data_IF_477616252288
#
_entry.id   IF_477616252288
#
_cell.length_a   1.000
_cell.length_b   1.000
_cell.length_c   1.000
_cell.angle_alpha   90.00
_cell.angle_beta   90.00
_cell.angle_gamma   90.00
#
_symmetry.space_group_name_H-M   'P 1'
#
loop_
_entity.id
_entity.type
_entity.pdbx_description
1 polymer ?
#
# COMPACT_ATOMS: atom_id res chain seq x y z
N UNK A 1 -13.32 -9.49 -38.34
CA UNK A 1 -12.94 -8.50 -36.84
C UNK A 1 -11.34 -8.59 -37.22
N UNK A 2 -10.55 -7.47 -37.43
CA UNK A 2 -9.15 -7.43 -37.49
C UNK A 2 -8.50 -7.77 -36.18
N UNK A 3 -8.25 -8.61 -35.48
CA UNK A 3 -7.44 -9.22 -34.23
C UNK A 3 -6.67 -7.74 -34.42
N UNK A 4 -6.66 -6.64 -33.40
CA UNK A 4 -5.77 -5.68 -33.31
C UNK A 4 -4.68 -6.01 -31.73
N UNK A 5 -3.47 -6.28 -32.70
CA UNK A 5 -2.44 -6.79 -32.02
C UNK A 5 -2.23 -5.85 -30.85
N UNK A 6 -1.89 -7.06 -29.63
CA UNK A 6 -1.65 -6.76 -28.25
C UNK A 6 -1.08 -5.13 -28.24
N UNK A 7 -1.52 -4.01 -27.43
CA UNK A 7 -0.41 -2.99 -27.40
C UNK A 7 0.38 -3.69 -26.61
N UNK A 8 1.84 -3.27 -26.53
CA UNK A 8 2.78 -3.65 -25.98
C UNK A 8 3.65 -2.58 -25.66
N UNK A 9 4.42 -2.43 -24.11
CA UNK A 9 4.59 -1.22 -23.86
C UNK A 9 6.03 -1.04 -23.91
N UNK A 10 6.95 0.03 -25.03
CA UNK A 10 7.72 -0.38 -25.27
C UNK A 10 8.86 0.44 -24.66
N UNK A 11 8.52 1.01 -24.05
CA UNK A 11 9.05 2.17 -22.93
C UNK A 11 8.51 2.43 -21.66
N UNK A 12 8.92 2.23 -20.22
CA UNK A 12 8.55 2.01 -18.80
C UNK A 12 9.74 3.43 -18.16
N UNK A 13 9.63 4.09 -17.58
CA UNK A 13 9.75 5.52 -16.84
C UNK A 13 10.87 4.55 -16.05
N UNK A 14 11.85 4.81 -15.69
CA UNK A 14 13.01 4.48 -14.64
C UNK A 14 12.26 4.53 -13.27
N UNK A 15 11.40 5.92 -12.76
CA UNK A 15 10.86 6.09 -11.72
C UNK A 15 9.46 5.00 -11.88
N UNK A 16 8.74 4.52 -12.69
CA UNK A 16 8.11 3.40 -12.54
C UNK A 16 8.07 1.97 -12.41
N UNK A 17 9.40 1.53 -12.50
CA UNK A 17 10.24 0.74 -12.78
C UNK A 17 10.55 0.36 -11.24
N UNK A 18 11.66 1.58 -10.67
CA UNK A 18 11.87 1.44 -9.51
C UNK A 18 10.96 1.21 -8.49
N UNK A 19 9.78 1.54 -8.92
CA UNK A 19 8.87 2.32 -7.64
C UNK A 19 8.10 0.79 -7.73
N UNK A 20 7.17 0.47 -8.48
CA UNK A 20 6.46 -0.69 -8.93
C UNK A 20 6.95 -2.15 -8.89
N UNK A 21 8.25 -2.30 -8.96
CA UNK A 21 8.90 -3.43 -9.53
C UNK A 21 10.21 -3.36 -7.97
N UNK A 22 10.13 -3.23 -7.44
CA UNK A 22 10.97 -2.74 -6.35
C UNK A 22 10.43 -2.42 -5.18
N UNK A 23 10.41 -1.32 -4.93
CA UNK A 23 10.05 -0.42 -3.23
C UNK A 23 9.08 -1.03 -3.23
N UNK A 24 7.80 -0.60 -3.88
CA UNK A 24 6.64 -1.32 -3.41
C UNK A 24 6.51 -2.58 -3.28
N UNK A 25 6.91 -3.88 -3.92
CA UNK A 25 6.95 -5.09 -3.79
C UNK A 25 7.73 -5.37 -2.39
N UNK A 26 8.91 -4.58 -1.95
CA UNK A 26 9.48 -4.53 -0.38
C UNK A 26 8.52 -4.15 0.25
N UNK A 27 7.79 -3.70 0.39
CA UNK A 27 7.39 -2.54 1.49
C UNK A 27 5.92 -3.51 1.67
N UNK A 28 5.35 -4.26 0.65
CA UNK A 28 4.43 -4.93 0.67
C UNK A 28 4.41 -6.46 1.31
N UNK A 29 5.95 -6.77 1.34
CA UNK A 29 6.89 -7.97 1.75
C UNK A 29 6.90 -7.22 3.65
N UNK A 30 7.11 -6.07 3.73
CA UNK A 30 7.71 -5.68 4.87
C UNK A 30 6.24 -5.87 5.74
N UNK A 31 5.24 -5.05 5.29
CA UNK A 31 3.87 -4.24 5.89
C UNK A 31 3.42 -6.22 5.93
N UNK A 32 3.55 -7.14 5.41
CA UNK A 32 3.04 -8.10 5.13
C UNK A 32 3.76 -9.22 6.90
N UNK A 33 5.03 -8.82 7.02
CA UNK A 33 5.79 -9.63 8.36
C UNK A 33 5.39 -9.10 9.17
N UNK A 34 4.70 -7.45 9.17
CA UNK A 34 4.38 -6.99 10.39
C UNK A 34 3.06 -7.04 10.91
N UNK A 35 2.08 -7.22 9.88
CA UNK A 35 0.89 -7.90 10.21
C UNK A 35 1.03 -9.36 10.30
N UNK A 36 1.67 -9.99 10.07
CA UNK A 36 1.62 -11.83 10.96
C UNK A 36 2.43 -11.79 12.31
N UNK A 37 3.73 -11.35 12.16
CA UNK A 37 4.63 -11.53 13.42
C UNK A 37 4.49 -10.20 14.32
N UNK A 38 4.05 -9.29 14.34
CA UNK A 38 4.45 -7.89 14.94
C UNK A 38 3.50 -6.66 14.58
N UNK A 39 2.29 -7.77 14.87
CA UNK A 39 0.68 -6.78 14.38
C UNK A 39 0.68 -5.66 15.49
N UNK A 40 1.37 -5.31 16.78
CA UNK A 40 1.30 -3.75 16.89
C UNK A 40 2.09 -2.74 16.45
N UNK A 41 2.93 -2.97 16.13
CA UNK A 41 3.32 -2.38 15.37
C UNK A 41 3.04 -1.50 13.83
N UNK A 42 2.52 -3.21 13.17
CA UNK A 42 1.89 -3.02 12.14
C UNK A 42 0.64 -1.93 12.18
N UNK A 43 0.15 -1.72 13.17
CA UNK A 43 -1.50 -1.14 13.68
C UNK A 43 -1.03 -0.03 14.05
N UNK A 44 0.01 0.28 15.00
CA UNK A 44 0.73 1.66 15.25
C UNK A 44 1.03 2.43 13.96
N UNK A 45 1.92 1.72 13.00
CA UNK A 45 2.34 2.43 11.66
C UNK A 45 1.32 2.59 10.75
N UNK A 46 -0.12 2.11 11.00
CA UNK A 46 -1.41 2.47 9.90
C UNK A 46 -2.52 2.58 10.29
N UNK A 47 -2.81 2.84 11.54
CA UNK A 47 -3.66 3.75 11.89
C UNK A 47 -3.79 5.01 12.11
N UNK A 48 -4.65 5.75 12.10
CA UNK A 48 -4.44 7.27 12.51
C UNK A 48 -3.79 7.70 14.10
N UNK A 49 -2.51 8.37 13.76
CA UNK A 49 -1.62 8.87 15.10
C UNK A 49 -2.53 9.30 16.41
N UNK A 50 -4.02 9.41 16.55
CA UNK A 50 -4.88 10.05 17.51
C UNK A 50 -5.16 8.84 17.86
N UNK A 51 -5.91 7.64 17.10
CA UNK A 51 -6.41 6.22 16.96
C UNK A 51 -5.53 5.37 18.16
N UNK A 52 -4.27 5.21 17.34
CA UNK A 52 -3.02 4.45 18.11
C UNK A 52 -2.57 4.96 19.50
N UNK A 53 -2.51 6.47 19.50
CA UNK A 53 -1.95 6.81 21.13
C UNK A 53 -3.20 6.44 22.01
N UNK A 54 -4.25 6.81 21.61
CA UNK A 54 -5.48 6.35 22.26
C UNK A 54 -5.04 4.76 22.53
N UNK A 55 -5.25 3.56 21.79
CA UNK A 55 -4.90 2.28 22.26
C UNK A 55 -3.94 1.98 22.71
N UNK A 56 -2.59 3.11 22.96
CA UNK A 56 -1.23 2.38 23.62
C UNK A 56 -1.28 3.50 24.79
N UNK A 57 -2.38 4.01 25.25
CA UNK A 57 -2.10 5.18 26.41
C UNK A 57 -2.50 4.18 27.51
N UNK A 58 -3.14 2.59 27.47
CA UNK A 58 -2.64 1.65 28.55
C UNK A 58 -1.59 1.46 28.55
N UNK A 59 -0.38 1.30 28.09
CA UNK A 59 0.95 0.44 28.04
C UNK A 59 1.34 1.88 29.15
N UNK A 60 2.60 1.14 30.13
CA UNK A 60 3.17 2.12 30.85
C UNK A 60 4.35 2.72 30.24
N UNK A 61 4.71 3.99 30.35
CA UNK A 61 5.49 4.43 30.10
C UNK A 61 7.07 4.27 29.77
N UNK A 62 7.45 3.19 30.06
CA UNK A 62 8.67 2.52 30.30
C UNK A 62 8.93 1.26 29.45
N UNK A 63 7.95 1.03 28.54
CA UNK A 63 7.72 -0.55 28.01
C UNK A 63 7.73 0.23 26.47
N UNK A 64 7.65 -0.60 25.67
CA UNK A 64 7.05 -0.56 24.02
C UNK A 64 5.82 -0.30 23.85
N UNK A 65 5.44 0.71 23.42
CA UNK A 65 4.02 0.66 22.65
C UNK A 65 3.48 -0.40 22.17
N UNK A 66 1.84 -1.05 22.58
CA UNK A 66 1.51 -2.18 22.52
C UNK A 66 0.16 -1.97 22.33
N UNK A 67 -0.39 -2.23 20.91
CA UNK A 67 -1.71 -2.70 20.90
C UNK A 67 -2.46 -4.09 20.91
N UNK A 68 -3.45 -4.17 22.20
CA UNK A 68 -4.11 -5.32 22.06
C UNK A 68 -4.48 -5.98 21.16
N UNK A 69 -3.99 -7.45 20.78
CA UNK A 69 -4.97 -7.88 19.38
C UNK A 69 -5.94 -9.03 19.78
N UNK A 70 -7.08 -8.96 20.03
CA UNK A 70 -7.59 -10.10 19.53
C UNK A 70 -7.99 -11.48 18.93
N UNK A 71 -7.97 -12.42 18.96
CA UNK A 71 -7.78 -13.38 18.42
C UNK A 71 -8.86 -13.46 16.60
N UNK A 72 -9.58 -12.63 16.96
CA UNK A 72 -10.80 -11.87 15.77
C UNK A 72 -9.30 -10.93 15.04
N UNK A 73 -9.02 -9.91 15.63
CA UNK A 73 -7.78 -9.02 14.42
C UNK A 73 -6.70 -9.52 14.26
N UNK A 74 -6.24 -11.00 14.96
CA UNK A 74 -5.03 -11.30 14.62
C UNK A 74 -5.44 -11.63 13.27
N UNK A 75 -6.44 -12.73 13.08
CA UNK A 75 -6.87 -13.69 11.98
C UNK A 75 -7.05 -12.55 10.88
N UNK A 76 -7.71 -10.99 10.85
CA UNK A 76 -7.65 -10.23 9.61
C UNK A 76 -6.70 -9.62 9.54
N UNK A 77 -5.32 -9.91 10.39
CA UNK A 77 -4.14 -8.80 10.27
C UNK A 77 -3.82 -10.17 9.29
N UNK A 78 -3.50 -11.42 9.76
CA UNK A 78 -3.23 -12.24 8.58
C UNK A 78 -3.27 -12.06 7.17
N UNK A 79 -4.72 -12.08 6.68
CA UNK A 79 -5.35 -12.08 5.85
C UNK A 79 -5.03 -10.68 4.91
N UNK A 80 -4.91 -9.76 5.55
CA UNK A 80 -4.16 -8.76 5.33
C UNK A 80 -2.58 -8.55 5.12
N UNK A 81 -2.01 -9.59 5.96
CA UNK A 81 -0.59 -9.86 5.22
C UNK A 81 0.19 -11.01 4.43
N UNK A 82 -1.44 -11.86 3.43
CA UNK A 82 -1.64 -12.65 3.09
C UNK A 82 -1.74 -11.92 1.58
N UNK A 83 -2.78 -10.68 1.25
CA UNK A 83 -3.21 -9.86 0.39
C UNK A 83 -1.91 -9.03 -0.17
N UNK A 84 -1.00 -8.33 1.45
CA UNK A 84 0.39 -7.47 0.85
C UNK A 84 1.74 -8.85 0.39
N UNK A 85 1.13 -9.68 0.31
CA UNK A 85 2.39 -11.48 -0.24
C UNK A 85 1.31 -11.09 -1.57
N UNK A 86 0.38 -11.57 -1.97
CA UNK A 86 -0.52 -11.65 -3.26
C UNK A 86 0.13 -10.30 -4.32
N UNK A 87 -0.24 -8.86 -3.41
CA UNK A 87 0.42 -7.22 -4.21
C UNK A 87 1.88 -7.83 -4.56
N UNK A 88 2.84 -8.21 -3.67
CA UNK A 88 3.81 -8.44 -4.20
C UNK A 88 4.66 -9.36 -5.27
N UNK A 89 3.90 -10.15 -5.04
CA UNK A 89 4.24 -11.25 -6.03
C UNK A 89 3.44 -10.69 -7.15
N UNK A 90 2.36 -9.95 -7.62
CA UNK A 90 1.85 -9.81 -8.59
C UNK A 90 2.92 -8.55 -9.36
N UNK A 91 3.18 -7.83 -8.43
CA UNK A 91 4.43 -6.54 -9.05
C UNK A 91 5.79 -6.82 -9.34
N UNK A 92 6.16 -7.67 -8.55
CA UNK A 92 7.51 -7.62 -8.42
C UNK A 92 8.04 -8.94 -8.91
N UNK A 93 6.80 -9.91 -9.03
CA UNK A 93 7.00 -10.98 -10.02
C UNK A 93 6.27 -10.77 -11.81
N UNK A 94 5.42 -11.18 -11.54
CA UNK A 94 4.02 -10.88 -12.35
C UNK A 94 4.05 -9.77 -13.72
N UNK A 95 4.13 -8.58 -12.81
CA UNK A 95 4.85 -7.67 -14.06
C UNK A 95 5.97 -7.84 -14.32
N UNK A 96 7.00 -8.53 -14.28
CA UNK A 96 8.22 -8.75 -14.82
C UNK A 96 8.24 -9.75 -15.84
N UNK A 97 7.39 -10.86 -16.39
CA UNK A 97 7.05 -11.74 -17.19
C UNK A 97 6.04 -10.75 -18.78
N UNK A 98 5.85 -9.98 -18.45
CA UNK A 98 4.59 -9.39 -19.41
C UNK A 98 5.14 -7.87 -19.76
N UNK A 99 5.10 -7.33 -20.81
CA UNK A 99 4.69 -5.84 -21.33
C UNK A 99 4.04 -5.66 -21.97
N UNK A 100 2.57 -6.59 -21.70
CA UNK A 100 0.94 -5.91 -22.37
C UNK A 100 0.85 -4.74 -21.74
N UNK A 101 0.23 -3.86 -21.85
CA UNK A 101 -0.37 -3.09 -21.61
C UNK A 101 -1.55 -2.98 -20.85
N UNK A 102 -2.85 -3.93 -21.18
CA UNK A 102 -3.71 -4.36 -20.42
C UNK A 102 -3.75 -5.13 -19.24
N UNK A 103 -2.56 -6.19 -19.42
CA UNK A 103 -2.21 -6.37 -17.71
C UNK A 103 -1.44 -5.42 -17.36
N UNK A 104 -0.86 -4.93 -17.34
CA UNK A 104 0.01 -4.01 -16.45
C UNK A 104 -1.45 -2.95 -15.59
N UNK A 105 -2.35 -2.27 -16.85
CA UNK A 105 -3.42 -1.43 -16.64
C UNK A 105 -4.90 -2.51 -15.49
N UNK A 106 -4.45 -3.77 -15.78
CA UNK A 106 -5.85 -4.20 -14.80
C UNK A 106 -5.40 -4.99 -13.33
N UNK A 107 -3.78 -4.88 -13.58
CA UNK A 107 -3.03 -4.58 -12.07
C UNK A 107 -2.92 -3.70 -11.28
N UNK A 108 -2.73 -2.55 -12.22
CA UNK A 108 -2.87 -1.31 -11.24
C UNK A 108 -4.04 -0.94 -11.17
N UNK A 109 -5.33 -0.94 -11.75
CA UNK A 109 -6.35 -0.38 -11.56
C UNK A 109 -6.79 -1.50 -10.02
N UNK A 110 -6.60 -3.14 -10.09
CA UNK A 110 -6.97 -3.34 -9.02
C UNK A 110 -6.43 -3.15 -7.31
N UNK A 111 -5.20 -2.62 -7.47
CA UNK A 111 -4.09 -1.89 -6.39
C UNK A 111 -4.82 -0.69 -6.32
N UNK A 112 -5.10 0.64 -7.52
CA UNK A 112 -5.75 1.50 -7.23
C UNK A 112 -6.77 1.58 -6.13
N UNK A 113 -7.69 0.29 -6.72
CA UNK A 113 -8.70 0.05 -5.90
C UNK A 113 -8.68 -0.40 -4.27
N UNK A 114 -7.46 -1.27 -4.19
CA UNK A 114 -7.17 -1.31 -2.86
C UNK A 114 -6.72 0.46 -1.92
N UNK A 115 -5.63 0.72 -2.54
CA UNK A 115 -4.79 2.26 -2.38
C UNK A 115 -6.19 3.08 -1.79
N UNK A 116 -7.29 3.40 -2.42
CA UNK A 116 -8.33 3.86 -2.38
C UNK A 116 -9.36 3.08 -0.43
N UNK A 117 -9.15 2.00 -0.86
CA UNK A 117 -10.01 1.31 0.37
C UNK A 117 -9.27 1.74 1.60
N UNK A 118 -7.68 1.53 1.67
CA UNK A 118 -7.03 2.08 2.75
C UNK A 118 -7.24 3.61 3.38
N UNK A 119 -7.23 4.16 2.17
CA UNK A 119 -6.95 5.54 2.60
C UNK A 119 -8.81 6.06 2.79
N UNK A 120 -9.46 5.39 2.42
CA UNK A 120 -11.05 5.26 3.05
C UNK A 120 -10.94 4.60 4.35
N UNK A 121 -10.94 3.95 4.84
CA UNK A 121 -10.82 2.75 6.06
C UNK A 121 -9.65 3.93 7.06
N UNK A 122 -8.96 4.72 6.59
CA UNK A 122 -7.84 5.57 7.70
C UNK A 122 -8.79 6.33 7.47
N UNK A 123 -9.50 7.40 6.58
CA UNK A 123 -10.54 8.57 6.56
C UNK A 123 -11.94 8.41 7.85
N UNK A 124 -12.25 6.68 7.37
CA UNK A 124 -13.34 6.84 8.34
C UNK A 124 -13.13 6.76 10.24
N UNK A 125 -12.08 6.44 10.21
CA UNK A 125 -11.25 6.28 11.37
C UNK A 125 -11.44 8.00 12.15
N UNK A 126 -10.40 8.51 11.37
CA UNK A 126 -10.26 10.15 11.97
C UNK A 126 -10.50 11.04 10.40
N UNK A 127 -11.68 11.76 9.99
CA UNK A 127 -11.36 12.26 9.02
C UNK A 127 -10.33 13.90 9.33
N UNK A 128 -10.36 14.44 10.40
CA UNK A 128 -10.04 15.58 10.75
C UNK A 128 -8.68 15.57 10.51
N UNK A 129 -7.98 14.32 11.34
CA UNK A 129 -6.36 14.21 11.21
C UNK A 129 -6.07 13.77 10.02
N UNK A 130 -6.81 13.35 8.80
CA UNK A 130 -6.61 12.95 7.48
C UNK A 130 -6.35 14.17 7.07
N UNK A 131 -7.28 15.79 7.00
CA UNK A 131 -7.03 16.66 6.40
C UNK A 131 -5.94 17.56 7.21
N UNK A 132 -5.38 17.01 8.36
CA UNK A 132 -4.52 18.07 8.74
C UNK A 132 -2.99 17.78 8.71
N UNK A 133 -2.17 17.16 7.24
CA UNK A 133 -0.97 17.20 6.82
C UNK A 133 0.22 17.66 7.67
N UNK A 134 -0.02 18.77 8.17
CA UNK A 134 1.41 19.56 8.82
C UNK A 134 1.21 18.58 10.29
N UNK A 135 -0.03 17.77 11.22
CA UNK A 135 0.00 17.39 11.93
C UNK A 135 0.27 15.77 12.06
N UNK A 136 0.75 15.27 10.91
CA UNK A 136 1.00 14.07 10.39
C UNK A 136 2.03 13.49 11.25
N UNK A 137 2.24 12.42 11.79
CA UNK A 137 3.28 11.73 12.61
C UNK A 137 4.50 10.89 11.32
N UNK A 138 5.75 10.80 11.52
CA UNK A 138 6.36 10.31 10.80
C UNK A 138 5.71 9.16 10.58
N UNK A 139 5.27 8.17 10.68
CA UNK A 139 4.57 7.25 10.57
C UNK A 139 3.17 7.19 9.84
N UNK A 140 2.55 8.33 9.84
CA UNK A 140 1.51 8.68 8.97
C UNK A 140 1.98 9.09 7.65
N UNK A 141 2.90 10.01 7.60
CA UNK A 141 4.11 10.39 6.27
C UNK A 141 4.41 9.44 5.84
N UNK A 142 4.74 7.91 5.99
CA UNK A 142 5.12 6.67 5.33
C UNK A 142 4.05 6.01 4.66
N UNK A 143 2.69 6.13 5.60
CA UNK A 143 1.88 4.89 5.36
C UNK A 143 1.10 5.84 4.42
N UNK A 144 0.79 7.00 4.63
CA UNK A 144 0.08 7.82 3.73
C UNK A 144 0.71 7.97 2.37
N UNK A 145 1.87 8.61 2.70
CA UNK A 145 2.71 9.10 1.21
C UNK A 145 2.60 7.59 0.19
N UNK A 146 3.06 6.05 1.04
CA UNK A 146 3.00 5.30 -0.11
C UNK A 146 1.33 5.15 -0.45
N UNK A 147 0.74 5.33 0.14
CA UNK A 147 -0.76 5.12 -0.26
C UNK A 147 -0.87 6.46 -1.41
N UNK A 148 -0.94 7.47 -1.22
CA UNK A 148 -1.17 8.57 -2.17
C UNK A 148 -0.32 8.42 -2.91
N UNK A 149 1.26 8.47 -3.09
CA UNK A 149 2.19 8.01 -3.75
C UNK A 149 1.73 7.22 -4.73
N UNK A 150 1.99 6.05 -4.67
CA UNK A 150 1.03 4.35 -4.72
C UNK A 150 0.07 5.09 -5.98
N UNK A 151 -0.41 5.52 -5.64
CA UNK A 151 -2.48 6.03 -6.16
C UNK A 151 -2.03 6.79 -7.49
N UNK A 152 -1.20 7.89 -7.08
CA UNK A 152 -0.86 8.66 -7.89
C UNK A 152 0.37 8.04 -9.25
N UNK A 153 1.04 7.64 -8.77
CA UNK A 153 1.82 6.94 -9.88
C UNK A 153 1.11 6.01 -10.93
N UNK A 154 0.46 5.20 -10.18
CA UNK A 154 -0.50 4.35 -11.00
C UNK A 154 -1.42 5.19 -11.86
N UNK A 155 -2.06 6.27 -11.31
CA UNK A 155 -2.97 6.63 -12.51
C UNK A 155 -1.94 7.52 -13.46
N UNK A 156 -0.79 8.60 -12.88
CA UNK A 156 0.02 8.62 -14.00
C UNK A 156 0.41 7.97 -15.32
N UNK A 157 0.73 6.68 -14.69
CA UNK A 157 1.58 5.77 -15.95
C UNK A 157 0.25 5.32 -16.58
N UNK A 158 -0.79 4.61 -16.27
CA UNK A 158 -2.05 4.78 -17.17
C UNK A 158 -2.39 5.57 -18.18
N UNK A 159 -2.17 7.01 -17.41
CA UNK A 159 -2.75 8.49 -18.37
C UNK A 159 -1.33 8.06 -19.53
N UNK A 160 -0.15 7.76 -19.37
CA UNK A 160 1.10 7.86 -20.70
C UNK A 160 2.07 8.96 -19.85
N UNK A 161 1.66 9.63 -18.82
CA UNK A 161 3.01 10.16 -18.61
C UNK A 161 4.31 9.13 -17.88
N UNK A 162 5.29 9.86 -18.49
CA UNK A 162 6.78 9.16 -18.60
C UNK A 162 6.82 8.20 -19.85
N UNK A 163 5.46 7.08 -20.36
CA UNK A 163 5.76 6.10 -21.07
C UNK A 163 5.26 6.14 -22.44
N UNK A 164 6.02 5.06 -22.78
CA UNK A 164 5.63 4.59 -24.21
C UNK A 164 5.00 4.03 -24.93
N UNK A 165 3.70 3.50 -25.40
CA UNK A 165 3.16 2.41 -25.86
C UNK A 165 3.00 2.60 -27.39
#
# INVERSE_FOLDING_TARGET
MASSAPTTIKHISLLYRIYFLYIEPIFALFGAYLAVFDPSTFLIGTLPGTVSRTLTSTTPSNTIPEIPVSPLLQMQLINVGALYILIAFAMGLALRFTRQKNVWFAVFTGMACSDIGHLYAVWLMDPARMAALAAWSWEEWVNYGLLFGGLCLRVSFMMGVGNRW
#
